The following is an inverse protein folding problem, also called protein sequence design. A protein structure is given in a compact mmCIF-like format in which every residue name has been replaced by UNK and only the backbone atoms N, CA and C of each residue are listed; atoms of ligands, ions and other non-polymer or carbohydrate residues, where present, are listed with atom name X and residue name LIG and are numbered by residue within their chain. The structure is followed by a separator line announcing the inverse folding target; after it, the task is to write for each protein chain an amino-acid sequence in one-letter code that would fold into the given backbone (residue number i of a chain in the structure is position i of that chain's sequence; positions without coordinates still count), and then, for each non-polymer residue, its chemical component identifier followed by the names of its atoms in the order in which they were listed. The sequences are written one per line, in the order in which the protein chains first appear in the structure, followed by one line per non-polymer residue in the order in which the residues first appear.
data_IF_718333671542
#
_entry.id   IF_718333671542
#
_cell.length_a   1.000
_cell.length_b   1.000
_cell.length_c   1.000
_cell.angle_alpha   90.00
_cell.angle_beta   90.00
_cell.angle_gamma   90.00
#
_symmetry.space_group_name_H-M   'P 1'
#
loop_
_entity.id
_entity.type
_entity.pdbx_description
1 polymer ?
#
# COMPACT_ATOMS: atom_id res chain seq x y z
N UNK A 1 -13.77 -7.92 -11.57
CA UNK A 1 -12.60 -6.62 -11.12
C UNK A 1 -13.76 -5.41 -10.86
N UNK A 2 -13.37 -5.15 -8.84
CA UNK A 2 -14.39 -4.34 -7.85
C UNK A 2 -13.74 -3.08 -8.72
N UNK A 3 -14.83 -1.70 -9.00
CA UNK A 3 -13.97 -0.24 -9.34
C UNK A 3 -13.56 0.23 -8.12
N UNK A 4 -13.22 1.26 -8.15
CA UNK A 4 -12.29 2.19 -7.21
C UNK A 4 -13.38 2.41 -5.92
N UNK A 5 -14.21 2.94 -6.67
CA UNK A 5 -15.38 2.88 -5.80
C UNK A 5 -16.01 2.05 -5.04
N UNK A 6 -16.11 0.77 -5.28
CA UNK A 6 -16.38 -0.65 -4.76
C UNK A 6 -15.27 -0.65 -3.62
N UNK A 7 -14.05 -0.28 -3.80
CA UNK A 7 -12.76 -1.12 -2.85
C UNK A 7 -12.91 0.15 -1.51
N UNK A 8 -13.47 1.28 -2.05
CA UNK A 8 -13.23 2.28 -0.98
C UNK A 8 -14.85 2.34 -0.07
N UNK A 9 -15.69 1.90 -0.48
CA UNK A 9 -16.79 1.18 0.28
C UNK A 9 -17.09 0.10 1.14
N UNK A 10 -16.20 -1.15 0.23
CA UNK A 10 -15.72 -1.41 1.60
C UNK A 10 -14.62 -1.68 2.45
N UNK A 11 -13.68 -0.53 2.27
CA UNK A 11 -12.71 -0.17 3.57
C UNK A 11 -13.83 0.58 4.35
N UNK A 12 -14.70 1.35 3.77
CA UNK A 12 -15.34 2.53 5.00
C UNK A 12 -15.85 1.50 5.78
N UNK A 13 -16.58 0.56 5.04
CA UNK A 13 -17.46 -0.63 5.91
C UNK A 13 -16.76 -1.28 6.60
N UNK A 14 -15.14 -1.30 7.27
CA UNK A 14 -15.03 -2.37 7.69
C UNK A 14 -14.09 -1.63 8.84
N UNK A 15 -14.43 -0.43 8.73
CA UNK A 15 -13.64 0.99 10.25
C UNK A 15 -14.85 0.88 11.33
N UNK A 16 -13.99 0.79 11.84
CA UNK A 16 -15.01 1.17 13.71
C UNK A 16 -15.75 2.72 13.44
N UNK A 17 -17.02 2.72 14.09
CA UNK A 17 -17.93 3.54 14.06
C UNK A 17 -17.15 4.75 14.94
N UNK A 18 -15.89 4.99 15.73
CA UNK A 18 -15.87 6.01 16.32
C UNK A 18 -14.35 6.59 15.71
N UNK A 19 -13.81 5.70 14.50
CA UNK A 19 -12.61 6.13 13.69
C UNK A 19 -12.69 7.70 13.04
N UNK A 20 -11.59 8.07 13.20
CA UNK A 20 -11.43 9.79 12.93
C UNK A 20 -10.97 9.75 11.37
N UNK A 21 -11.10 11.24 10.63
CA UNK A 21 -10.84 11.76 9.42
C UNK A 21 -9.58 10.98 9.05
N UNK A 22 -8.77 11.04 9.85
CA UNK A 22 -7.36 10.73 10.04
C UNK A 22 -6.84 9.06 9.83
N UNK A 23 -8.07 8.17 10.52
CA UNK A 23 -7.42 6.70 10.70
C UNK A 23 -8.44 6.53 8.73
N UNK A 24 -9.85 7.34 8.09
CA UNK A 24 -9.46 7.07 7.51
C UNK A 24 -8.83 7.35 5.93
N UNK A 25 -8.25 8.25 6.05
CA UNK A 25 -6.77 9.27 5.54
C UNK A 25 -5.85 8.20 5.28
N UNK A 26 -5.47 7.46 6.30
CA UNK A 26 -4.64 6.17 6.59
C UNK A 26 -5.17 5.29 5.56
N UNK A 27 -5.89 4.95 5.85
CA UNK A 27 -6.41 3.50 5.35
C UNK A 27 -6.96 3.83 3.48
N UNK A 28 -7.08 5.06 3.33
CA UNK A 28 -7.18 5.25 1.54
C UNK A 28 -5.91 5.60 1.12
N UNK A 29 -4.80 6.23 2.08
CA UNK A 29 -2.93 5.99 1.30
C UNK A 29 -2.94 4.63 1.57
N UNK A 30 -3.00 3.93 2.32
CA UNK A 30 -2.34 2.69 2.08
C UNK A 30 -2.72 1.96 1.15
N UNK A 31 -4.28 1.84 0.70
CA UNK A 31 -4.81 1.06 -0.38
C UNK A 31 -4.36 1.68 -1.62
N UNK A 32 -4.22 3.11 -1.85
CA UNK A 32 -3.52 3.66 -3.03
C UNK A 32 -2.09 3.32 -3.27
N UNK A 33 -1.60 3.22 -2.07
CA UNK A 33 0.05 2.67 -2.50
C UNK A 33 -0.19 1.04 -2.78
N UNK A 34 -0.79 0.33 -2.02
CA UNK A 34 -0.97 -1.31 -2.66
C UNK A 34 -1.53 -1.51 -4.12
N UNK A 35 -2.28 -0.17 -4.72
CA UNK A 35 -2.48 -0.93 -5.77
C UNK A 35 -1.58 -0.15 -6.52
N UNK A 36 -0.85 1.17 -6.81
CA UNK A 36 0.39 1.26 -7.40
C UNK A 36 1.56 0.17 -7.03
N UNK A 37 1.41 -0.38 -6.05
CA UNK A 37 2.64 -1.43 -5.80
C UNK A 37 2.40 -2.51 -6.74
N UNK A 38 1.67 -2.62 -6.80
CA UNK A 38 0.47 -4.16 -7.22
C UNK A 38 0.96 -4.18 -9.21
N UNK A 39 0.42 -2.90 -9.32
CA UNK A 39 0.88 -2.41 -10.82
C UNK A 39 2.15 -2.71 -11.22
N UNK A 40 2.85 -1.44 -10.65
CA UNK A 40 5.02 -1.94 -11.02
C UNK A 40 5.12 -3.28 -10.81
N UNK A 41 4.72 -4.47 -10.13
CA UNK A 41 4.99 -5.48 -10.01
C UNK A 41 4.93 -6.30 -11.14
N UNK A 42 3.70 -6.11 -11.69
CA UNK A 42 3.00 -7.01 -12.88
C UNK A 42 3.90 -6.19 -13.99
N UNK A 43 4.78 -5.09 -14.03
CA UNK A 43 4.80 -4.54 -15.53
C UNK A 43 6.90 -4.57 -15.45
N UNK A 44 7.14 -5.53 -14.73
CA UNK A 44 8.51 -5.75 -14.64
C UNK A 44 9.46 -5.09 -13.68
N UNK A 45 8.70 -4.21 -12.60
CA UNK A 45 9.32 -3.04 -12.24
C UNK A 45 9.89 -3.76 -10.56
N UNK A 46 10.32 -5.37 -10.78
CA UNK A 46 10.38 -6.29 -9.19
C UNK A 46 12.25 -5.99 -9.68
N UNK A 47 13.11 -6.59 -8.37
CA UNK A 47 14.38 -6.69 -8.20
C UNK A 47 14.18 -7.98 -7.47
N UNK A 48 15.35 -9.07 -7.68
CA UNK A 48 15.80 -9.84 -6.48
C UNK A 48 15.81 -9.65 -5.24
N UNK A 49 15.87 -10.27 -4.07
CA UNK A 49 16.22 -9.88 -2.62
C UNK A 49 17.19 -9.56 -2.50
N UNK A 50 18.23 -10.60 -2.77
CA UNK A 50 19.41 -10.15 -2.44
C UNK A 50 20.25 -8.42 -2.91
N UNK A 51 19.31 -8.13 -4.41
CA UNK A 51 19.63 -7.21 -4.92
C UNK A 51 19.23 -6.08 -3.89
N UNK A 52 18.15 -6.01 -3.43
CA UNK A 52 17.26 -4.92 -2.53
C UNK A 52 18.07 -5.11 -1.14
N UNK A 53 18.12 -5.88 -0.65
CA UNK A 53 18.98 -5.86 0.42
C UNK A 53 20.61 -5.20 0.54
N UNK A 54 20.84 -5.43 -0.50
CA UNK A 54 22.53 -4.54 -1.00
C UNK A 54 22.14 -3.61 -1.06
N UNK A 55 20.78 -2.70 -1.79
CA UNK A 55 21.00 -1.44 -1.79
C UNK A 55 20.32 -0.63 -0.62
N UNK A 56 19.85 -1.71 0.41
CA UNK A 56 19.19 -1.10 1.72
C UNK A 56 20.13 -0.65 2.35
N UNK A 57 21.03 -1.88 2.46
CA UNK A 57 22.00 -1.69 3.78
C UNK A 57 22.62 -0.30 3.92
N UNK A 58 22.82 0.60 2.67
CA UNK A 58 23.14 1.68 3.84
C UNK A 58 22.54 2.85 4.38
N UNK A 59 20.95 2.67 4.81
CA UNK A 59 20.74 3.23 5.54
C UNK A 59 20.58 2.37 7.19
N UNK A 60 21.12 0.90 7.56
CA UNK A 60 21.58 0.23 8.76
C UNK A 60 22.31 1.17 9.50
N UNK A 61 21.96 1.33 10.62
CA UNK A 61 22.47 1.71 11.74
C UNK A 61 22.89 0.71 12.34
N UNK A 62 24.39 0.53 12.09
CA UNK A 62 25.52 -0.44 13.30
C UNK A 62 25.32 -0.34 14.66
#
# INVERSE_FOLDING_TARGET
MNSIRQKVESLLNQLPDDCSIEDIQYHLYVLEKVRQSLNAASLENTIPQEEVEGLLNKWLIE
#
